data_IF_151040478290
#
_entry.id   IF_151040478290
#
_cell.length_a   1.000
_cell.length_b   1.000
_cell.length_c   1.000
_cell.angle_alpha   90.00
_cell.angle_beta   90.00
_cell.angle_gamma   90.00
#
_symmetry.space_group_name_H-M   'P 1'
#
loop_
_entity.id
_entity.type
_entity.pdbx_description
1 polymer ?
#
# COMPACT_ATOMS: atom_id res chain seq x y z
N UNK A 1 11.65 -3.74 12.56
CA UNK A 1 11.35 -4.82 12.29
C UNK A 1 11.70 -6.02 13.35
N UNK A 2 10.85 -6.92 13.62
CA UNK A 2 11.78 -8.20 14.65
C UNK A 2 12.48 -9.04 13.36
N UNK A 3 13.66 -9.16 13.54
CA UNK A 3 14.34 -10.10 12.22
C UNK A 3 13.86 -11.30 12.36
N UNK A 4 13.36 -11.65 11.17
CA UNK A 4 12.74 -12.90 11.50
C UNK A 4 14.12 -14.18 11.18
N UNK A 5 14.13 -15.14 12.22
CA UNK A 5 14.96 -16.25 12.37
C UNK A 5 15.53 -16.69 10.82
N UNK A 6 16.61 -17.00 10.89
CA UNK A 6 16.84 -17.70 9.35
C UNK A 6 16.24 -18.86 9.06
N UNK A 7 15.66 -18.87 7.57
CA UNK A 7 14.89 -19.65 6.96
C UNK A 7 15.80 -21.11 7.27
N UNK A 8 15.34 -22.26 7.44
CA UNK A 8 16.71 -23.53 7.48
C UNK A 8 16.53 -23.40 5.88
N UNK A 9 17.39 -23.73 5.30
CA UNK A 9 17.91 -24.50 4.06
C UNK A 9 16.95 -25.12 3.63
N UNK A 10 16.21 -24.82 2.27
CA UNK A 10 15.32 -25.80 1.61
C UNK A 10 13.77 -25.20 1.85
N UNK A 11 13.53 -24.57 2.95
CA UNK A 11 12.26 -23.86 3.32
C UNK A 11 12.04 -22.97 2.68
N UNK A 12 10.35 -22.83 1.99
CA UNK A 12 10.01 -21.55 1.44
C UNK A 12 9.16 -20.76 2.63
N UNK A 13 9.40 -19.68 2.67
CA UNK A 13 8.59 -18.95 3.80
C UNK A 13 7.70 -17.60 2.75
N UNK A 14 6.74 -17.66 3.14
CA UNK A 14 5.49 -16.67 2.42
C UNK A 14 4.89 -15.90 3.43
N UNK A 15 4.57 -14.61 3.71
CA UNK A 15 4.02 -13.85 4.40
C UNK A 15 2.99 -13.42 3.58
N UNK A 16 1.77 -12.35 3.81
CA UNK A 16 0.73 -11.70 3.31
C UNK A 16 1.18 -10.20 3.54
N UNK A 17 1.12 -9.66 2.72
CA UNK A 17 1.39 -7.71 2.61
C UNK A 17 0.46 -7.23 1.86
N UNK A 18 0.11 -6.31 2.26
CA UNK A 18 -0.81 -4.85 1.71
C UNK A 18 0.35 -4.14 1.04
N UNK A 19 0.10 -3.40 -0.17
CA UNK A 19 0.20 -2.46 -0.69
C UNK A 19 -0.80 -1.75 -0.87
N UNK A 20 -0.72 -0.13 -0.66
CA UNK A 20 -1.82 0.88 -0.94
C UNK A 20 -1.30 1.88 -1.76
N UNK A 21 -2.28 1.78 -3.03
CA UNK A 21 -2.21 3.23 -3.85
C UNK A 21 -2.71 4.16 -3.35
N UNK A 22 -2.29 5.48 -2.50
CA UNK A 22 -3.28 5.99 -1.91
C UNK A 22 -3.09 7.39 -3.46
N UNK A 23 -4.18 7.75 -3.49
CA UNK A 23 -4.84 8.89 -5.04
C UNK A 23 -5.57 10.07 -4.23
N UNK A 24 -4.73 11.18 -3.90
CA UNK A 24 -5.45 12.92 -4.28
C UNK A 24 -4.92 13.84 -5.29
N UNK A 25 -6.25 14.67 -5.69
CA UNK A 25 -5.04 15.35 -6.76
C UNK A 25 -4.90 15.46 -7.85
N UNK A 26 -4.69 14.17 -8.49
CA UNK A 26 -4.11 13.28 -9.58
C UNK A 26 -2.70 13.00 -9.14
N UNK A 27 -2.24 12.89 -7.90
CA UNK A 27 -1.24 12.37 -7.03
C UNK A 27 -1.21 11.20 -6.19
N UNK A 28 0.31 10.61 -6.32
CA UNK A 28 0.56 8.95 -6.06
C UNK A 28 1.25 9.58 -4.44
N UNK A 29 0.64 8.80 -3.18
CA UNK A 29 1.28 9.03 -1.94
C UNK A 29 2.59 8.05 -1.97
N UNK A 30 4.19 8.06 -2.09
CA UNK A 30 5.18 7.26 -1.81
C UNK A 30 6.01 8.01 -0.74
N UNK A 31 6.32 6.84 0.10
CA UNK A 31 7.19 7.75 1.27
C UNK A 31 8.55 6.62 0.96
N UNK A 32 9.91 7.40 1.07
CA UNK A 32 10.81 6.78 1.01
C UNK A 32 10.97 5.71 2.05
N UNK A 33 11.05 4.54 1.65
CA UNK A 33 12.18 3.28 3.12
C UNK A 33 13.54 3.29 2.89
N UNK A 34 14.00 3.71 4.22
CA UNK A 34 15.80 3.86 3.87
C UNK A 34 15.92 2.29 4.24
N UNK A 35 15.81 1.46 4.47
CA UNK A 35 16.55 0.31 4.75
C UNK A 35 16.58 -0.36 3.55
N UNK A 36 15.74 -0.54 2.71
CA UNK A 36 15.52 -0.39 1.24
C UNK A 36 16.29 0.46 0.48
N UNK A 37 16.37 1.42 0.57
CA UNK A 37 16.67 2.43 -0.15
C UNK A 37 15.82 2.56 -1.62
N UNK A 38 14.59 2.37 -1.41
CA UNK A 38 13.46 2.53 -2.63
C UNK A 38 12.54 3.60 -1.99
N UNK A 39 11.50 4.50 -3.07
CA UNK A 39 10.27 5.18 -2.93
C UNK A 39 9.14 4.06 -3.03
N UNK A 40 8.38 3.64 -2.33
CA UNK A 40 7.33 2.75 -2.12
C UNK A 40 6.21 3.15 -1.72
N UNK A 41 4.84 2.63 -2.43
CA UNK A 41 3.87 2.74 -1.53
C UNK A 41 3.85 3.03 -0.03
N UNK A 42 3.08 3.04 0.65
CA UNK A 42 2.93 2.51 1.82
C UNK A 42 2.35 0.92 1.91
N UNK A 43 2.48 0.42 2.55
CA UNK A 43 2.52 -1.34 3.05
C UNK A 43 2.87 -1.86 4.04
N UNK A 44 2.85 -2.56 3.96
CA UNK A 44 3.28 -4.16 5.50
C UNK A 44 3.00 -5.37 5.58
N UNK A 45 3.30 -6.37 6.43
CA UNK A 45 2.84 -7.48 6.69
C UNK A 45 1.50 -7.12 7.24
N UNK A 46 0.36 -8.45 6.97
CA UNK A 46 -0.96 -8.69 7.51
C UNK A 46 -0.50 -9.45 8.67
N UNK A 47 -1.12 -8.65 9.61
CA UNK A 47 -0.86 -8.99 11.52
C UNK A 47 -1.95 -10.35 11.39
N UNK A 48 -1.46 -11.29 12.88
CA UNK A 48 -2.36 -12.25 12.98
C UNK A 48 -3.91 -11.46 13.64
N UNK A 49 -4.62 -12.72 12.36
CA UNK A 49 -6.08 -12.20 12.95
C UNK A 49 -6.57 -10.98 12.40
N UNK A 50 -5.97 -10.19 11.79
CA UNK A 50 -5.96 -8.33 10.93
C UNK A 50 -6.93 -8.85 9.33
N UNK A 51 -7.49 -8.36 8.92
CA UNK A 51 -7.94 -8.65 8.31
C UNK A 51 -7.46 -7.75 6.99
N UNK A 52 -7.19 -7.99 5.75
CA UNK A 52 -6.35 -7.47 4.74
C UNK A 52 -7.12 -5.90 4.22
N UNK A 53 -7.88 -5.45 3.93
CA UNK A 53 -8.51 -4.24 4.31
C UNK A 53 -7.79 -3.69 5.55
N UNK A 54 -8.27 -4.61 6.39
CA UNK A 54 -7.80 -3.33 7.82
C UNK A 54 -6.46 -3.21 7.64
N UNK A 55 -5.55 -3.87 7.72
CA UNK A 55 -4.34 -4.05 7.18
C UNK A 55 -3.55 -2.85 6.19
N UNK A 56 -4.34 -2.44 5.14
CA UNK A 56 -3.93 -1.65 4.24
C UNK A 56 -4.57 -0.46 5.07
N UNK A 57 -5.66 -0.06 5.64
CA UNK A 57 -5.75 1.28 5.92
C UNK A 57 -4.80 1.56 7.27
N UNK A 58 -4.55 0.45 8.14
CA UNK A 58 -3.42 0.82 8.92
C UNK A 58 -2.17 1.33 8.60
N UNK A 59 -1.59 0.32 7.60
CA UNK A 59 -0.22 0.20 7.51
C UNK A 59 -0.13 1.73 6.98
N UNK A 60 -1.14 2.81 6.10
CA UNK A 60 -1.10 4.34 5.13
C UNK A 60 -1.00 5.24 5.95
N UNK A 61 -1.51 4.97 7.41
CA UNK A 61 -1.81 5.89 8.38
C UNK A 61 -0.40 5.44 9.37
N UNK A 62 -0.07 4.52 9.31
CA UNK A 62 1.54 4.43 10.28
C UNK A 62 2.56 5.18 9.65
N UNK A 63 2.49 4.44 8.28
CA UNK A 63 3.69 5.18 7.57
C UNK A 63 3.59 6.36 7.29
N UNK A 64 2.31 7.00 7.15
CA UNK A 64 2.62 8.30 6.30
C UNK A 64 1.18 9.36 7.21
N UNK A 65 0.48 9.11 7.92
CA UNK A 65 -0.37 9.95 8.94
C UNK A 65 -1.49 10.32 8.43
N UNK A 66 -1.51 10.20 7.08
CA UNK A 66 -3.07 9.78 6.00
C UNK A 66 -4.24 8.99 6.57
N UNK A 67 -4.81 9.56 6.62
CA UNK A 67 -6.55 8.46 7.26
C UNK A 67 -6.99 8.26 5.55
N UNK A 68 -7.08 7.26 5.16
CA UNK A 68 -7.71 6.80 3.96
C UNK A 68 -8.67 5.80 3.99
N UNK A 69 -9.26 6.00 3.05
CA UNK A 69 -10.82 5.11 2.36
C UNK A 69 -9.98 3.99 1.28
N UNK A 70 -10.42 2.94 1.10
CA UNK A 70 -10.37 1.84 -0.21
C UNK A 70 -11.29 2.15 -1.04
N UNK A 71 -10.66 2.09 -2.22
CA UNK A 71 -11.64 2.37 -3.03
C UNK A 71 -11.45 1.04 -3.85
N UNK A 72 -12.80 0.46 -4.16
CA UNK A 72 -12.50 -1.37 -4.92
C UNK A 72 -14.39 -1.63 -4.41
N UNK A 73 -14.39 -2.52 -5.16
CA UNK A 73 -15.44 -3.50 -5.46
C UNK A 73 -15.56 -4.31 -4.36
N UNK A 74 -16.52 -4.64 -3.43
CA UNK A 74 -17.09 -6.14 -2.48
C UNK A 74 -17.64 -7.09 -3.13
N UNK A 75 -17.28 -8.18 -3.01
CA UNK A 75 -17.35 -9.31 -3.88
C UNK A 75 -18.88 -9.56 -4.25
N UNK A 76 -20.10 -10.38 -3.60
CA UNK A 76 -21.41 -10.40 -3.66
C UNK A 76 -22.03 -9.05 -3.01
N UNK A 77 -23.25 -8.72 -3.49
CA UNK A 77 -23.84 -7.64 -2.61
C UNK A 77 -25.27 -8.43 -1.48
N UNK A 78 -24.31 -9.48 -0.43
CA UNK A 78 -25.14 -9.68 0.55
C UNK A 78 -23.97 -9.28 2.11
N UNK A 79 -24.81 -9.74 3.16
CA UNK A 79 -24.43 -9.26 4.11
C UNK A 79 -23.48 -10.74 4.67
N UNK A 80 -23.86 -11.54 4.68
CA UNK A 80 -23.04 -12.94 5.18
C UNK A 80 -22.91 -14.11 4.17
N UNK A 81 -21.59 -14.46 3.99
CA UNK A 81 -20.39 -13.68 4.74
C UNK A 81 -20.26 -12.53 4.46
N UNK A 82 -19.49 -11.68 5.12
CA UNK A 82 -18.65 -10.31 5.30
C UNK A 82 -18.27 -10.17 4.04
N UNK A 83 -18.06 -9.75 2.91
CA UNK A 83 -17.46 -9.26 1.94
C UNK A 83 -16.37 -8.02 2.06
N UNK A 84 -15.44 -8.55 1.87
CA UNK A 84 -13.66 -7.40 1.96
C UNK A 84 -14.04 -6.66 1.06
N UNK A 85 -13.18 -5.87 0.94
CA UNK A 85 -12.71 -4.61 -0.58
C UNK A 85 -11.91 -5.23 -1.32
N UNK A 86 -12.04 -5.92 -2.68
CA UNK A 86 -11.35 -6.04 -3.56
C UNK A 86 -10.05 -6.01 -3.66
N UNK A 87 -9.17 -6.42 -3.57
CA UNK A 87 -7.64 -5.70 -4.11
C UNK A 87 -8.05 -5.53 -5.63
N UNK A 88 -7.22 -4.53 -5.69
CA UNK A 88 -6.78 -3.96 -7.47
C UNK A 88 -6.30 -5.28 -7.88
N UNK A 89 -4.94 -5.82 -7.41
CA UNK A 89 -4.41 -7.41 -7.96
C UNK A 89 -4.04 -8.05 -6.56
N UNK A 90 -3.33 -9.16 -6.99
CA UNK A 90 -2.12 -9.94 -5.96
C UNK A 90 -1.10 -10.39 -6.71
N UNK A 91 0.09 -9.91 -6.40
CA UNK A 91 1.17 -10.42 -6.85
C UNK A 91 1.97 -10.90 -5.98
N UNK A 92 3.82 -11.82 -6.46
CA UNK A 92 4.09 -12.36 -5.83
C UNK A 92 5.60 -11.86 -5.81
N UNK A 93 5.88 -11.48 -4.69
CA UNK A 93 7.44 -10.36 -4.67
C UNK A 93 8.56 -11.57 -4.29
N UNK A 94 9.60 -11.79 -5.07
CA UNK A 94 10.80 -12.22 -4.22
C UNK A 94 11.55 -11.27 -3.61
N UNK A 95 11.59 -11.19 -2.01
CA UNK A 95 12.49 -10.51 -0.92
C UNK A 95 13.81 -10.68 -1.10
N UNK A 96 14.01 -12.30 -0.87
CA UNK A 96 15.36 -12.72 -0.73
C UNK A 96 15.62 -14.48 -1.36
N UNK A 97 16.28 -15.03 -1.38
CA UNK A 97 16.43 -16.41 -1.50
C UNK A 97 15.53 -17.36 -0.35
N UNK A 98 14.21 -18.32 -0.63
CA UNK A 98 13.52 -18.69 0.43
C UNK A 98 12.58 -17.74 0.89
N UNK A 99 12.14 -16.40 0.56
CA UNK A 99 11.18 -15.70 1.34
C UNK A 99 10.85 -14.73 0.37
N UNK A 100 9.75 -15.37 -0.02
CA UNK A 100 8.17 -14.20 -1.19
C UNK A 100 7.28 -13.78 -0.29
N UNK A 101 6.55 -12.75 -0.73
CA UNK A 101 5.42 -11.72 -0.52
C UNK A 101 4.43 -12.04 -1.29
N UNK A 102 3.25 -12.42 -0.75
CA UNK A 102 1.93 -12.08 -1.67
C UNK A 102 1.26 -11.08 -1.13
N UNK A 103 1.48 -10.27 -2.07
CA UNK A 103 1.08 -8.65 -2.30
C UNK A 103 -0.33 -8.48 -2.51
N UNK A 104 -1.19 -8.20 -1.59
CA UNK A 104 -2.63 -7.90 -2.04
C UNK A 104 -2.27 -6.09 -2.64
N UNK A 105 -2.37 -5.31 -3.55
CA UNK A 105 -2.43 -4.21 -4.11
C UNK A 105 -3.77 -3.69 -3.68
N UNK A 106 -3.89 -2.52 -2.93
CA UNK A 106 -5.48 -1.44 -2.80
C UNK A 106 -4.99 -0.25 -3.72
N UNK A 107 -6.07 0.01 -3.95
CA UNK A 107 -6.21 1.41 -4.23
C UNK A 107 -7.06 2.66 -3.15
N UNK A 108 -6.97 3.50 -2.96
CA UNK A 108 -7.43 4.41 -1.72
C UNK A 108 -7.62 5.96 -2.35
N UNK A 109 -7.85 6.77 -1.29
CA UNK A 109 -8.37 7.96 -1.83
C UNK A 109 -8.09 8.76 -0.21
N UNK A 110 -7.65 9.76 0.44
CA UNK A 110 -7.95 10.19 1.72
C UNK A 110 -9.52 10.11 2.01
N UNK A 111 -9.89 9.88 3.54
CA UNK A 111 -11.12 9.74 4.10
C UNK A 111 -12.03 10.83 3.26
N UNK A 112 -12.90 11.22 2.46
CA UNK A 112 -13.74 12.32 1.99
C UNK A 112 -14.38 12.78 3.17
N UNK A 113 -15.10 12.32 4.07
CA UNK A 113 -15.61 13.01 5.32
C UNK A 113 -14.72 13.43 6.44
N UNK A 114 -13.06 13.67 6.00
CA UNK A 114 -12.82 14.20 7.07
C UNK A 114 -11.38 15.34 6.49
N UNK A 115 -12.06 16.09 6.58
CA UNK A 115 -11.37 17.79 5.52
C UNK A 115 -9.77 17.99 6.27
N UNK A 116 -9.00 16.88 7.33
CA UNK A 116 -7.43 16.62 7.38
C UNK A 116 -6.91 15.38 6.78
N UNK A 117 -7.91 14.73 6.06
CA UNK A 117 -7.75 13.43 5.60
C UNK A 117 -6.14 13.06 5.13
N UNK A 118 -5.97 14.03 3.71
CA UNK A 118 -5.04 14.44 2.88
C UNK A 118 -3.89 15.01 3.18
N UNK A 119 -3.62 15.42 5.03
CA UNK A 119 -2.25 16.14 4.95
C UNK A 119 -1.78 15.10 5.70
N UNK A 120 -0.46 14.88 5.23
CA UNK A 120 0.78 14.25 6.00
C UNK A 120 1.17 14.55 7.41
N UNK A 121 0.71 13.72 8.28
CA UNK A 121 1.45 14.12 9.49
C UNK A 121 2.80 13.40 10.06
N UNK A 122 4.01 14.53 9.94
CA UNK A 122 4.78 13.87 10.14
C UNK A 122 5.14 13.64 11.78
N UNK A 123 4.51 13.78 12.50
CA UNK A 123 4.37 13.06 14.27
C UNK A 123 4.16 11.84 14.01
N UNK A 124 3.24 11.17 13.05
CA UNK A 124 2.69 9.92 12.91
C UNK A 124 3.15 8.87 11.89
N UNK A 125 4.38 9.82 10.44
CA UNK A 125 4.64 9.07 9.88
C UNK A 125 6.45 8.30 10.17
N UNK A 126 6.21 7.32 9.78
CA UNK A 126 7.28 6.73 10.05
C UNK A 126 8.92 6.91 9.08
N UNK A 127 8.35 7.98 7.81
CA UNK A 127 9.12 7.61 7.30
C UNK A 127 9.53 9.77 7.12
N UNK A 128 10.47 10.25 7.34
CA UNK A 128 10.48 11.66 7.01
C UNK A 128 10.49 12.05 5.63
N UNK A 129 10.32 11.30 4.78
CA UNK A 129 9.99 11.49 2.99
C UNK A 129 9.23 10.90 2.81
N UNK A 130 7.76 11.67 2.83
CA UNK A 130 6.83 11.15 2.34
C UNK A 130 5.76 12.47 1.62
N UNK A 131 5.69 12.17 0.34
CA UNK A 131 5.32 12.95 -0.52
C UNK A 131 4.05 12.59 -1.37
N UNK A 132 3.57 13.65 -2.18
CA UNK A 132 2.32 13.10 -3.11
C UNK A 132 3.13 13.58 -4.71
N UNK A 133 3.54 12.61 -5.35
CA UNK A 133 4.24 12.55 -6.40
C UNK A 133 2.84 12.34 -7.95
N UNK A 134 3.13 13.41 -9.39
CA UNK A 134 2.74 12.96 -10.43
C UNK A 134 3.05 11.61 -10.96
N UNK A 135 2.90 11.01 -12.09
CA UNK A 135 2.79 10.06 -12.63
C UNK A 135 4.56 9.92 -13.63
N UNK A 136 4.32 11.27 -14.03
CA UNK A 136 4.86 11.87 -14.65
C UNK A 136 6.81 12.13 -13.48
N UNK A 137 6.93 12.27 -12.50
CA UNK A 137 8.17 12.45 -11.18
C UNK A 137 8.70 11.07 -11.54
N UNK A 138 7.74 10.14 -11.04
CA UNK A 138 7.98 8.54 -10.70
C UNK A 138 9.33 8.19 -10.96
N UNK A 139 9.67 8.17 -12.60
CA UNK A 139 10.74 7.89 -12.88
C UNK A 139 11.86 8.21 -12.34
N UNK A 140 11.69 9.87 -12.36
CA UNK A 140 13.03 10.94 -11.66
C UNK A 140 13.89 10.53 -10.34
N UNK A 141 12.31 10.25 -9.78
CA UNK A 141 12.42 9.59 -8.31
C UNK A 141 13.53 8.11 -8.15
N UNK A 142 13.29 7.28 -9.19
CA UNK A 142 13.55 5.93 -9.18
C UNK A 142 13.19 4.88 -8.39
N UNK A 143 11.22 4.93 -8.45
CA UNK A 143 10.64 4.51 -8.86
C UNK A 143 10.46 3.39 -9.79
N UNK A 144 10.65 2.24 -9.32
CA UNK A 144 10.67 0.56 -9.97
C UNK A 144 9.31 0.50 -11.51
N UNK A 145 9.50 0.14 -12.30
CA UNK A 145 8.77 0.37 -12.97
C UNK A 145 7.19 -0.54 -12.51
N UNK A 146 7.03 -1.50 -12.13
CA UNK A 146 5.77 -2.11 -11.29
C UNK A 146 5.52 -1.25 -10.18
N UNK A 147 6.00 -0.21 -9.63
CA UNK A 147 5.48 0.75 -8.85
C UNK A 147 4.60 2.03 -10.00
N UNK A 148 5.32 2.46 -10.68
CA UNK A 148 4.82 3.36 -11.90
C UNK A 148 3.55 2.55 -12.72
N UNK A 149 3.25 1.42 -13.03
CA UNK A 149 2.77 0.82 -13.33
C UNK A 149 1.40 0.67 -12.28
N UNK A 150 1.50 0.29 -11.03
CA UNK A 150 0.44 0.49 -10.22
C UNK A 150 -0.23 1.81 -10.10
N UNK A 151 1.20 2.94 -9.79
CA UNK A 151 0.51 4.11 -9.74
C UNK A 151 -0.55 4.50 -10.63
N UNK A 152 -0.13 4.17 -11.64
CA UNK A 152 -0.83 4.94 -13.21
C UNK A 152 -2.00 4.53 -13.00
N UNK A 153 -2.50 2.66 -12.80
CA UNK A 153 -3.76 2.44 -12.80
C UNK A 153 -4.46 2.50 -11.49
N UNK A 154 -3.97 3.01 -10.47
CA UNK A 154 -4.82 4.02 -9.30
C UNK A 154 -4.77 5.37 -9.70
N UNK A 155 -4.46 6.37 -10.32
CA UNK A 155 -4.65 7.20 -11.01
C UNK A 155 -5.76 7.30 -11.87
N UNK A 156 -5.37 6.47 -12.93
CA UNK A 156 -6.68 6.17 -13.76
C UNK A 156 -8.03 5.30 -13.29
N UNK A 157 -8.02 4.81 -12.54
CA UNK A 157 -9.09 4.52 -11.25
C UNK A 157 -9.67 5.56 -10.45
N UNK A 158 -9.22 6.83 -10.43
CA UNK A 158 -9.77 7.53 -9.53
C UNK A 158 -9.65 8.78 -10.27
N UNK A 159 -9.91 8.70 -11.33
CA UNK A 159 -9.47 9.97 -12.25
C UNK A 159 -10.74 10.83 -12.68
N UNK A 160 -12.21 9.56 -12.20
CA UNK A 160 -13.13 10.31 -11.86
C UNK A 160 -13.97 10.45 -10.58
N UNK A 161 -13.55 10.39 -9.34
CA UNK A 161 -13.35 10.53 -8.32
C UNK A 161 -13.18 11.62 -7.61
N UNK A 162 -12.30 12.56 -8.75
CA UNK A 162 -12.26 14.00 -8.10
C UNK A 162 -12.61 15.40 -8.67
#
# INVERSE_FOLDING_TARGET
>A
MPEHPPIPHGQLLRHFTVAVFVVHGRRVLLHYHRKLGKWLPPGGHIEDNELPDEAAIREVREETGIRARLVGGHGLPIDEPRQLVVPAGIQLENIYPGHQHVDLVYFAMPDPDDVQSAEIDPRLAESDQVAWYAADQLAALGATEEIQAWARRALDALASTC
#
